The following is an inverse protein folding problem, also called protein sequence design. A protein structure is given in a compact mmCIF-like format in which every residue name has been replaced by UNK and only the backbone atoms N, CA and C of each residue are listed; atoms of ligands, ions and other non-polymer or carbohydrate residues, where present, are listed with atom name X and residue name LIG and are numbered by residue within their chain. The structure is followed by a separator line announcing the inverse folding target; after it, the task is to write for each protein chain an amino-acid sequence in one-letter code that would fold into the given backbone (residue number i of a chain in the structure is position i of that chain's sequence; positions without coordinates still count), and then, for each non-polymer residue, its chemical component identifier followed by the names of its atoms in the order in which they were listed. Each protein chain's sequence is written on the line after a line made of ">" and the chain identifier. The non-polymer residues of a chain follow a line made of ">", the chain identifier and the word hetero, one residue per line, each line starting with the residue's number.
data_IF_858112132017
#
_entry.id   IF_858112132017
#
_cell.length_a   1.000
_cell.length_b   1.000
_cell.length_c   1.000
_cell.angle_alpha   90.00
_cell.angle_beta   90.00
_cell.angle_gamma   90.00
#
_symmetry.space_group_name_H-M   'P 1'
#
loop_
_entity.id
_entity.type
_entity.pdbx_description
1 polymer ?
#
# COMPACT_ATOMS: atom_id res chain seq x y z
N UNK A 1 -5.29 -37.36 11.04
CA UNK A 1 -4.95 -36.92 10.44
C UNK A 1 -5.83 -36.30 8.95
N UNK A 2 -6.37 -35.05 9.36
CA UNK A 2 -7.18 -34.90 7.89
C UNK A 2 -6.40 -33.98 6.82
N UNK A 3 -6.31 -35.39 6.07
CA UNK A 3 -5.01 -34.64 4.86
C UNK A 3 -6.67 -33.49 3.72
N UNK A 4 -6.49 -32.34 3.49
CA UNK A 4 -7.10 -31.64 2.97
C UNK A 4 -7.76 -31.79 1.40
N UNK A 5 -8.95 -32.15 1.84
CA UNK A 5 -9.76 -32.63 0.17
C UNK A 5 -10.08 -30.60 -0.17
N UNK A 6 -9.85 -29.84 0.17
CA UNK A 6 -10.51 -28.75 0.13
C UNK A 6 -9.61 -28.15 -1.38
N UNK A 7 -8.58 -28.56 -1.40
CA UNK A 7 -7.27 -28.51 -2.68
C UNK A 7 -8.05 -28.77 -4.38
N UNK A 8 -8.80 -29.64 -3.77
CA UNK A 8 -9.10 -30.28 -5.19
C UNK A 8 -10.21 -29.50 -5.90
N UNK A 9 -11.35 -29.02 -5.43
CA UNK A 9 -12.33 -27.91 -5.87
C UNK A 9 -12.36 -26.46 -5.88
N UNK A 10 -11.29 -25.65 -5.95
CA UNK A 10 -10.47 -24.66 -5.99
C UNK A 10 -10.66 -24.18 -7.56
N UNK A 11 -11.45 -22.92 -8.04
CA UNK A 11 -11.39 -22.60 -9.39
C UNK A 11 -10.02 -21.96 -9.78
N UNK A 12 -9.65 -22.44 -11.08
CA UNK A 12 -8.46 -21.81 -11.60
C UNK A 12 -8.67 -20.61 -11.70
N UNK A 13 -7.70 -19.77 -11.50
CA UNK A 13 -7.58 -18.04 -12.18
C UNK A 13 -5.89 -17.73 -12.43
N UNK A 14 -5.82 -17.11 -13.81
CA UNK A 14 -4.50 -16.79 -14.31
C UNK A 14 -3.64 -16.06 -13.47
N UNK A 15 -2.72 -15.65 -13.23
CA UNK A 15 -1.85 -14.65 -12.77
C UNK A 15 -2.27 -13.89 -13.22
N UNK A 16 -2.18 -13.46 -14.68
CA UNK A 16 -2.91 -12.02 -15.46
C UNK A 16 -3.77 -11.71 -14.75
N UNK A 17 -5.08 -12.25 -14.25
CA UNK A 17 -5.84 -11.84 -13.54
C UNK A 17 -5.62 -11.43 -12.01
N UNK A 18 -4.89 -12.28 -11.48
CA UNK A 18 -4.58 -11.67 -10.43
C UNK A 18 -3.86 -10.11 -10.19
N UNK A 19 -3.01 -9.97 -11.06
CA UNK A 19 -2.40 -8.59 -11.29
C UNK A 19 -3.29 -7.77 -11.94
N UNK A 20 -4.52 -7.92 -12.94
CA UNK A 20 -5.55 -7.06 -12.98
C UNK A 20 -6.24 -6.69 -11.69
N UNK A 21 -6.33 -7.19 -11.24
CA UNK A 21 -7.56 -7.68 -9.78
C UNK A 21 -6.95 -6.38 -9.07
N UNK A 22 -4.97 -6.49 -8.61
CA UNK A 22 -4.55 -5.73 -8.25
C UNK A 22 -4.74 -4.23 -7.97
N UNK A 23 -4.05 -3.95 -9.69
CA UNK A 23 -4.35 -2.58 -9.93
C UNK A 23 -5.43 -1.91 -9.81
N UNK A 24 -6.68 -3.44 -10.10
CA UNK A 24 -8.00 -2.56 -10.30
C UNK A 24 -8.37 -2.39 -8.80
N UNK A 25 -8.73 -3.22 -7.66
CA UNK A 25 -8.68 -2.97 -6.15
C UNK A 25 -8.08 -1.65 -5.63
N UNK A 26 -6.86 -1.67 -5.95
CA UNK A 26 -5.72 -0.49 -5.55
C UNK A 26 -6.70 1.10 -6.08
N UNK A 27 -6.44 0.95 -7.44
CA UNK A 27 -7.01 1.80 -8.38
C UNK A 27 -8.48 2.70 -7.33
N UNK A 28 -9.69 1.45 -7.54
CA UNK A 28 -11.14 2.27 -6.92
C UNK A 28 -11.08 2.11 -5.89
N UNK A 29 -10.12 1.83 -4.79
CA UNK A 29 -10.08 2.11 -3.52
C UNK A 29 -9.81 3.57 -3.32
N UNK A 30 -8.59 4.00 -4.07
CA UNK A 30 -7.96 4.99 -3.49
C UNK A 30 -9.10 6.13 -4.17
N UNK A 31 -9.35 6.08 -5.28
CA UNK A 31 -10.34 7.10 -6.15
C UNK A 31 -11.09 7.26 -5.40
N UNK A 32 -11.84 6.06 -4.88
CA UNK A 32 -13.29 6.81 -4.28
C UNK A 32 -12.72 6.68 -2.59
N UNK A 33 -12.22 6.60 -1.99
CA UNK A 33 -11.76 7.24 -0.83
C UNK A 33 -10.64 8.53 0.09
N UNK A 34 -10.04 8.48 -1.22
CA UNK A 34 -8.88 9.79 -1.17
C UNK A 34 -9.16 10.84 -0.47
N UNK A 35 -10.14 11.32 -0.74
CA UNK A 35 -10.64 12.61 -0.41
C UNK A 35 -10.99 12.47 0.93
N UNK A 36 -11.63 11.47 1.19
CA UNK A 36 -12.46 11.29 2.72
C UNK A 36 -10.87 11.19 3.64
N UNK A 37 -10.02 10.17 3.24
CA UNK A 37 -8.38 10.22 3.51
C UNK A 37 -8.00 11.64 4.44
N UNK A 38 -7.81 12.49 2.93
CA UNK A 38 -6.88 13.75 3.16
C UNK A 38 -8.37 14.67 4.29
N UNK A 39 -9.17 14.20 4.14
CA UNK A 39 -9.86 14.88 5.19
C UNK A 39 -9.76 14.21 6.94
N UNK A 40 -9.73 13.16 6.61
CA UNK A 40 -9.29 12.54 8.39
C UNK A 40 -8.02 13.58 8.69
N UNK A 41 -6.86 13.72 7.67
CA UNK A 41 -5.64 13.88 8.00
C UNK A 41 -5.89 15.45 8.32
N UNK A 42 -6.35 16.23 7.52
CA UNK A 42 -6.36 17.54 7.48
C UNK A 42 -6.97 18.10 9.12
N UNK A 43 -8.29 16.85 9.36
CA UNK A 43 -8.73 17.29 10.55
C UNK A 43 -8.47 16.69 11.77
N UNK A 44 -7.56 16.07 11.67
CA UNK A 44 -6.81 14.82 13.10
C UNK A 44 -6.51 15.81 14.47
N UNK A 45 -7.67 15.33 15.55
CA UNK A 45 -7.35 16.15 16.83
C UNK A 45 -5.83 16.22 17.68
N UNK A 46 -4.79 15.09 17.17
CA UNK A 46 -3.21 15.60 17.17
C UNK A 46 -2.48 16.31 16.95
N UNK A 47 -3.37 16.94 15.70
CA UNK A 47 -2.27 18.28 14.97
C UNK A 47 -3.06 19.43 15.43
N UNK A 48 -1.99 20.81 15.88
CA UNK A 48 -2.06 21.52 15.89
C UNK A 48 -3.11 23.06 15.04
N UNK A 49 -2.73 22.21 13.54
CA UNK A 49 -3.17 23.14 12.97
C UNK A 49 -3.99 22.25 11.77
N UNK A 50 -4.47 22.53 10.64
CA UNK A 50 -4.52 21.68 9.63
C UNK A 50 -3.62 21.52 9.14
N UNK A 51 -3.28 19.62 8.28
CA UNK A 51 -2.27 19.91 7.14
C UNK A 51 -1.77 19.97 6.13
N UNK A 52 -3.25 21.04 5.65
CA UNK A 52 -3.51 21.44 4.21
C UNK A 52 -3.09 19.90 2.73
N UNK A 53 -3.67 19.16 3.28
CA UNK A 53 -3.65 17.87 2.56
C UNK A 53 -4.56 17.93 1.41
N UNK A 54 -3.96 18.14 0.01
CA UNK A 54 -4.82 18.49 -1.09
C UNK A 54 -5.90 17.03 -1.60
N UNK A 55 -7.36 17.12 -1.13
CA UNK A 55 -7.81 16.08 -1.51
C UNK A 55 -8.13 15.41 -3.11
N UNK A 56 -7.77 16.57 -3.97
CA UNK A 56 -7.59 16.73 -5.50
C UNK A 56 -6.46 15.51 -6.09
N UNK A 57 -5.31 15.75 -5.04
CA UNK A 57 -3.85 15.55 -5.72
C UNK A 57 -3.58 13.88 -4.64
N UNK A 58 -4.48 12.83 -4.70
CA UNK A 58 -3.76 11.46 -4.62
C UNK A 58 -2.42 10.34 -4.83
N UNK A 59 -1.82 11.41 -5.92
CA UNK A 59 -0.50 10.09 -6.42
C UNK A 59 0.36 10.40 -5.46
N UNK A 60 0.84 10.35 -4.21
CA UNK A 60 1.70 10.32 -3.63
C UNK A 60 1.46 9.09 -2.62
N UNK A 61 -0.24 9.18 -2.42
CA UNK A 61 -0.80 8.38 -1.46
C UNK A 61 -1.25 6.49 -2.30
N UNK A 62 -1.19 7.17 -3.60
CA UNK A 62 -1.77 5.92 -4.64
C UNK A 62 0.09 5.28 -4.79
N UNK A 63 0.40 5.99 -4.75
CA UNK A 63 2.04 5.52 -5.15
C UNK A 63 2.68 4.65 -3.78
N UNK A 64 2.19 5.36 -2.72
CA UNK A 64 2.52 4.30 -0.87
C UNK A 64 1.85 3.11 -0.79
N UNK A 65 0.28 3.28 -1.65
CA UNK A 65 -0.53 2.30 -1.61
C UNK A 65 -0.29 1.05 -2.29
N UNK A 66 0.46 1.26 -3.53
CA UNK A 66 0.69 0.71 -4.50
C UNK A 66 2.53 0.11 -4.02
N UNK A 67 2.90 0.84 -3.52
CA UNK A 67 4.29 0.26 -3.16
C UNK A 67 4.05 -0.80 -2.14
N UNK A 68 3.48 -0.70 -1.05
CA UNK A 68 3.03 -1.69 -0.17
C UNK A 68 2.29 -2.96 -0.74
N UNK A 69 1.17 -2.61 -1.41
CA UNK A 69 0.06 -4.10 -1.36
C UNK A 69 1.34 -4.78 -2.43
N UNK A 70 2.71 -4.23 -3.24
CA UNK A 70 3.54 -4.69 -4.27
C UNK A 70 4.37 -5.68 -2.89
N UNK A 71 5.01 -4.86 -2.55
CA UNK A 71 5.97 -5.39 -1.28
C UNK A 71 5.01 -6.86 -0.48
N UNK A 72 4.01 -6.92 -0.36
CA UNK A 72 3.04 -8.00 0.72
C UNK A 72 3.26 -8.85 -0.65
N UNK A 73 3.17 -9.08 -2.01
CA UNK A 73 2.90 -10.07 -2.44
C UNK A 73 3.48 -11.46 -2.20
N UNK A 74 4.99 -11.22 -1.57
CA UNK A 74 5.61 -12.09 -1.03
C UNK A 74 5.16 -13.02 0.18
N UNK A 75 4.06 -12.49 0.79
CA UNK A 75 3.42 -13.10 2.03
C UNK A 75 2.82 -13.88 2.11
N UNK A 76 1.43 -13.70 0.22
CA UNK A 76 0.73 -14.56 -0.15
C UNK A 76 0.43 -15.68 -1.14
N UNK A 77 1.77 -15.56 -2.06
CA UNK A 77 1.73 -16.65 -3.38
C UNK A 77 3.38 -16.92 -3.14
N UNK A 78 3.35 -18.11 -3.92
CA UNK A 78 4.34 -18.90 -3.81
C UNK A 78 5.64 -18.77 -4.31
N UNK A 79 6.76 -19.09 -4.34
CA UNK A 79 7.92 -18.70 -4.51
C UNK A 79 8.38 -18.88 -6.32
N UNK A 80 8.72 -17.64 -7.04
CA UNK A 80 8.04 -17.46 -7.98
C UNK A 80 7.02 -17.23 -9.12
N UNK A 81 5.54 -17.54 -7.98
CA UNK A 81 4.56 -16.72 -8.37
C UNK A 81 4.62 -15.82 -8.47
N UNK A 82 4.84 -15.31 -7.03
CA UNK A 82 4.58 -13.70 -6.84
C UNK A 82 5.41 -12.83 -7.79
N UNK A 83 6.78 -13.10 -8.29
CA UNK A 83 7.29 -12.45 -9.18
C UNK A 83 6.95 -12.25 -10.83
N UNK A 84 6.18 -13.38 -11.24
CA UNK A 84 5.05 -13.41 -12.22
C UNK A 84 4.27 -12.58 -12.11
N UNK A 85 3.70 -12.60 -10.74
CA UNK A 85 2.36 -11.56 -10.64
C UNK A 85 2.87 -9.73 -10.78
N UNK A 86 4.20 -9.84 -10.15
CA UNK A 86 4.64 -8.36 -10.06
C UNK A 86 5.26 -8.06 -11.63
N UNK A 87 5.90 -8.95 -12.42
CA UNK A 87 5.87 -8.44 -13.95
C UNK A 87 4.85 -8.15 -14.23
N UNK A 88 3.62 -8.99 -14.34
CA UNK A 88 2.37 -8.23 -15.25
C UNK A 88 1.94 -7.53 -14.43
N UNK A 89 2.01 -6.86 -13.10
CA UNK A 89 1.20 -5.93 -12.37
C UNK A 89 2.34 -4.71 -12.86
N UNK A 90 3.50 -4.73 -13.08
CA UNK A 90 4.00 -3.71 -13.70
C UNK A 90 4.01 -3.24 -15.22
N UNK A 91 3.78 -4.17 -15.80
CA UNK A 91 3.64 -4.34 -17.28
C UNK A 91 1.73 -3.46 -17.13
N UNK A 92 0.95 -3.65 -16.58
CA UNK A 92 -0.20 -3.21 -16.55
C UNK A 92 -0.57 -1.70 -15.91
N UNK A 93 0.54 -1.40 -14.87
CA UNK A 93 0.75 -0.26 -14.41
C UNK A 93 1.21 0.65 -15.31
N UNK A 94 2.48 0.01 -16.18
CA UNK A 94 3.44 0.96 -17.19
C UNK A 94 2.21 1.20 -18.60
N UNK A 95 1.29 0.26 -18.75
CA UNK A 95 0.06 0.57 -19.78
C UNK A 95 -0.96 1.82 -19.23
N UNK A 96 -1.75 1.83 -18.39
CA UNK A 96 -2.11 2.93 -17.53
C UNK A 96 -1.79 4.05 -17.78
N UNK A 97 -0.75 4.28 -17.02
CA UNK A 97 0.25 5.44 -17.22
C UNK A 97 0.73 6.03 -18.54
N UNK A 98 0.73 5.10 -19.43
CA UNK A 98 1.44 5.52 -21.07
C UNK A 98 3.17 5.58 -20.65
N UNK A 99 3.81 4.59 -20.11
CA UNK A 99 4.96 5.19 -19.53
C UNK A 99 5.81 3.51 -19.49
N UNK A 100 7.22 3.73 -19.63
CA UNK A 100 7.85 2.40 -19.57
C UNK A 100 7.66 1.61 -18.13
N UNK A 101 7.87 0.43 -18.14
CA UNK A 101 8.03 -0.49 -16.91
C UNK A 101 8.73 0.05 -15.84
N UNK A 102 9.94 -0.15 -16.73
CA UNK A 102 11.16 0.45 -15.93
C UNK A 102 11.19 2.24 -15.13
N UNK A 103 10.37 2.57 -15.27
CA UNK A 103 10.14 4.12 -14.84
C UNK A 103 9.22 3.66 -13.60
N UNK A 104 7.95 2.64 -14.02
CA UNK A 104 7.16 2.01 -12.68
C UNK A 104 8.17 1.45 -11.88
N UNK A 105 8.57 0.80 -12.17
CA UNK A 105 9.91 -0.32 -11.34
C UNK A 105 10.63 1.13 -10.36
N UNK A 106 11.01 1.76 -11.10
CA UNK A 106 11.66 3.00 -10.45
C UNK A 106 11.29 3.59 -9.73
N UNK A 107 9.87 4.05 -9.86
CA UNK A 107 9.14 4.95 -8.74
C UNK A 107 8.85 3.92 -7.46
N UNK A 108 8.48 2.70 -7.63
CA UNK A 108 8.14 1.87 -6.89
C UNK A 108 9.53 1.65 -5.91
N UNK A 109 10.73 1.16 -6.45
CA UNK A 109 12.47 1.39 -5.64
C UNK A 109 11.82 2.06 -4.88
N UNK A 110 12.23 3.42 -5.65
CA UNK A 110 12.17 4.75 -4.25
C UNK A 110 11.23 5.09 -3.50
N UNK A 111 9.90 4.11 -3.59
CA UNK A 111 9.04 4.47 -2.53
C UNK A 111 9.52 3.75 -1.39
N UNK A 112 10.26 2.18 -1.70
CA UNK A 112 10.54 1.22 -1.12
C UNK A 112 11.49 1.56 -0.23
N UNK A 113 12.85 2.56 -1.39
CA UNK A 113 13.62 3.15 -0.47
C UNK A 113 13.34 3.95 0.94
N UNK A 114 12.77 4.56 0.40
CA UNK A 114 11.86 5.51 1.73
C UNK A 114 11.37 4.80 2.87
N UNK A 115 10.50 3.61 2.43
CA UNK A 115 9.70 2.70 3.38
C UNK A 115 11.22 2.22 4.20
N UNK A 116 12.07 1.36 3.70
CA UNK A 116 13.34 1.09 4.72
C UNK A 116 13.98 2.17 5.28
N UNK A 117 14.05 3.27 4.95
CA UNK A 117 14.14 4.25 5.71
C UNK A 117 13.88 4.84 7.15
N UNK A 118 12.62 5.16 6.54
CA UNK A 118 11.59 5.50 7.92
C UNK A 118 11.08 4.31 8.71
N UNK A 119 11.41 3.13 8.62
CA UNK A 119 10.69 2.13 8.91
C UNK A 119 11.98 0.98 9.95
N UNK A 120 13.78 1.77 9.56
CA UNK A 120 14.23 1.03 10.50
C UNK A 120 14.24 0.94 12.02
N UNK A 121 14.94 -0.01 13.18
CA UNK A 121 14.79 -1.31 12.68
C UNK A 121 13.57 -2.17 12.00
N UNK A 122 12.29 -1.54 11.69
CA UNK A 122 11.34 -2.54 11.95
C UNK A 122 11.57 -2.97 9.87
N UNK A 123 10.71 -4.26 9.68
CA UNK A 123 10.44 -5.21 8.58
C UNK A 123 9.36 -5.26 8.07
N UNK A 124 7.64 -4.25 9.06
CA UNK A 124 6.64 -4.02 9.15
C UNK A 124 6.13 -2.83 7.79
N UNK A 125 5.89 -3.71 6.62
CA UNK A 125 5.50 -3.20 5.38
C UNK A 125 3.95 -2.61 5.70
N UNK A 126 3.26 -2.16 6.09
CA UNK A 126 2.23 -1.83 6.91
C UNK A 126 2.19 -0.32 7.63
N UNK A 127 3.33 -0.57 8.90
CA UNK A 127 3.92 0.32 9.57
C UNK A 127 4.99 1.15 8.82
N UNK A 128 5.40 1.09 7.53
CA UNK A 128 6.14 1.78 6.41
C UNK A 128 5.16 2.46 6.16
N UNK A 129 3.89 2.16 5.54
CA UNK A 129 3.40 2.98 4.80
C UNK A 129 2.99 4.07 5.90
N UNK A 130 2.56 3.66 6.58
CA UNK A 130 1.91 4.81 7.75
C UNK A 130 3.15 6.09 7.95
N UNK A 131 4.60 5.34 7.99
CA UNK A 131 5.16 6.41 8.43
C UNK A 131 5.73 7.35 7.02
N UNK A 132 5.42 6.41 5.63
CA UNK A 132 5.78 6.98 4.41
C UNK A 132 4.62 8.20 4.02
N UNK A 133 3.03 7.98 4.76
CA UNK A 133 2.14 9.05 4.53
C UNK A 133 2.27 10.18 5.41
N UNK A 134 3.07 10.12 6.88
CA UNK A 134 3.47 10.62 7.67
C UNK A 134 4.48 11.98 6.97
N UNK A 135 5.25 11.29 6.29
CA UNK A 135 6.50 12.10 5.82
C UNK A 135 5.73 12.43 4.84
N UNK A 136 5.57 12.06 3.78
CA UNK A 136 5.15 12.74 2.14
C UNK A 136 3.92 14.00 2.33
N UNK A 137 3.13 13.46 3.05
CA UNK A 137 2.58 15.26 3.61
C UNK A 137 3.04 15.72 4.60
N UNK A 138 4.26 16.00 5.09
CA UNK A 138 4.81 16.81 5.84
C UNK A 138 4.09 17.24 7.57
N UNK A 139 3.49 16.19 7.64
CA UNK A 139 2.65 16.05 8.90
C UNK A 139 3.67 16.50 10.28
N UNK A 140 4.85 16.31 10.19
CA UNK A 140 5.17 16.94 11.50
C UNK A 140 5.13 18.18 11.26
N UNK A 141 5.09 19.24 10.68
CA UNK A 141 5.21 20.18 10.63
C UNK A 141 3.15 20.76 11.60
N UNK A 142 2.69 19.93 11.60
CA UNK A 142 1.28 20.19 12.12
C UNK A 142 1.00 19.91 13.34
N UNK A 143 2.09 18.82 14.11
CA UNK A 143 2.18 18.18 15.28
C UNK A 143 2.64 19.27 16.32
N UNK A 144 2.04 19.13 17.52
CA UNK A 144 2.83 19.46 18.91
C UNK A 144 4.23 19.82 18.87
N UNK A 145 4.77 20.66 19.15
CA UNK A 145 6.08 20.96 19.13
C UNK A 145 7.12 20.31 19.96
N UNK A 146 6.86 19.33 20.82
CA UNK A 146 7.38 18.34 21.62
C UNK A 146 8.17 17.27 20.60
N UNK A 147 6.79 16.77 19.69
CA UNK A 147 6.81 15.52 18.33
C UNK A 147 7.61 16.29 17.57
N UNK A 148 7.38 17.84 16.71
CA UNK A 148 7.88 18.23 15.67
C UNK A 148 9.27 18.49 16.18
N UNK A 149 9.77 19.10 17.35
CA UNK A 149 11.49 19.14 17.76
C UNK A 149 12.41 17.62 17.56
N UNK A 150 11.47 16.87 17.98
CA UNK A 150 11.98 15.20 17.81
C UNK A 150 11.67 14.62 16.40
N UNK A 151 11.40 15.58 15.51
CA UNK A 151 11.18 15.26 14.25
C UNK A 151 10.47 13.55 14.19
N UNK A 152 9.39 13.42 15.03
CA UNK A 152 8.88 12.03 15.04
C UNK A 152 7.78 11.83 15.26
N UNK A 153 6.50 10.88 14.66
CA UNK A 153 5.51 11.68 14.72
C UNK A 153 4.63 10.97 16.05
N UNK A 154 3.93 12.00 16.61
CA UNK A 154 2.74 11.83 17.94
C UNK A 154 2.34 10.50 17.69
N UNK A 155 2.87 9.55 18.25
CA UNK A 155 2.14 7.74 18.56
C UNK A 155 0.23 7.91 18.12
N UNK A 156 -0.21 9.03 18.62
CA UNK A 156 -1.79 8.52 18.69
C UNK A 156 -2.05 8.75 17.39
N UNK A 157 -1.02 9.90 16.59
CA UNK A 157 -1.66 10.37 15.16
C UNK A 157 -1.23 9.16 14.09
N UNK A 158 0.27 8.46 14.32
CA UNK A 158 0.80 7.24 13.70
C UNK A 158 -0.26 6.02 13.63
N UNK A 159 -1.11 6.03 14.87
CA UNK A 159 -2.18 5.05 14.95
C UNK A 159 -3.15 5.45 14.00
N UNK A 160 -3.55 6.13 14.46
CA UNK A 160 -4.39 7.04 13.29
C UNK A 160 -4.48 6.67 11.98
N UNK A 161 -3.46 6.85 11.56
CA UNK A 161 -2.64 7.05 10.30
C UNK A 161 -2.97 5.37 9.34
N UNK A 162 -2.20 4.43 10.64
CA UNK A 162 -1.63 2.74 10.55
C UNK A 162 -3.27 2.25 10.20
N UNK A 163 -4.58 3.01 10.84
CA UNK A 163 -5.62 2.45 11.06
C UNK A 163 -6.84 2.92 9.64
N UNK A 164 -6.14 3.77 9.28
CA UNK A 164 -6.52 4.58 7.70
C UNK A 164 -5.78 3.48 6.68
N UNK A 165 -4.37 3.19 6.66
CA UNK A 165 -3.80 2.14 5.52
C UNK A 165 -3.74 0.70 5.56
N UNK A 166 -4.15 0.24 7.16
CA UNK A 166 -5.12 -1.08 6.82
C UNK A 166 -6.25 -1.38 6.18
N UNK A 167 -7.00 -0.51 5.67
CA UNK A 167 -7.71 -0.71 4.70
C UNK A 167 -7.55 -0.44 3.05
N UNK A 168 -6.31 0.11 3.03
CA UNK A 168 -5.62 -0.21 1.69
C UNK A 168 -4.67 -1.61 1.35
N UNK A 169 -4.60 -2.60 2.59
CA UNK A 169 -4.11 -3.54 2.32
C UNK A 169 -4.92 -4.85 0.91
N UNK A 170 -4.71 -5.15 0.54
CA UNK A 170 -5.69 -6.52 0.39
C UNK A 170 -5.03 -7.84 0.55
N UNK A 171 -5.71 -8.27 1.01
CA UNK A 171 -6.35 -9.08 1.83
C UNK A 171 -6.37 -10.72 0.99
N UNK A 172 -5.09 -10.87 0.26
CA UNK A 172 -4.92 -12.34 -0.49
C UNK A 172 -5.62 -13.48 0.03
N UNK A 173 -5.64 -13.67 1.68
CA UNK A 173 -5.74 -14.89 2.11
C UNK A 173 -7.14 -15.42 1.75
N UNK A 174 -8.37 -14.71 1.29
CA UNK A 174 -9.56 -15.05 1.00
C UNK A 174 -10.03 -15.70 -0.38
N UNK A 175 -8.84 -14.66 -1.06
CA UNK A 175 -8.65 -15.14 -2.75
C UNK A 175 -8.18 -16.28 -2.62
N UNK A 176 -6.86 -17.08 -2.22
CA UNK A 176 -6.03 -18.32 -2.42
C UNK A 176 -6.61 -18.93 -1.69
N UNK A 177 -7.40 -18.81 -0.63
CA UNK A 177 -8.92 -19.83 -0.16
C UNK A 177 -9.29 -19.86 -1.17
N UNK A 178 -10.37 -19.80 -2.26
CA UNK A 178 -11.48 -19.76 -3.00
C UNK A 178 -10.53 -20.21 -4.52
N UNK A 179 -9.52 -19.61 -4.81
CA UNK A 179 -8.94 -19.76 -6.04
C UNK A 179 -7.69 -20.38 -5.90
N UNK A 180 -7.45 -21.38 -6.84
CA UNK A 180 -5.92 -22.21 -7.41
C UNK A 180 -5.46 -21.28 -8.59
N UNK A 181 -4.18 -20.49 -8.15
CA UNK A 181 -3.20 -19.61 -9.07
C UNK A 181 -2.73 -20.37 -10.20
N UNK A 182 -2.72 -20.29 -11.41
CA UNK A 182 -2.05 -20.73 -12.44
C UNK A 182 -1.40 -19.94 -13.44
N UNK A 183 -0.67 -20.83 -14.12
CA UNK A 183 -0.08 -19.55 -15.64
C UNK A 183 -0.62 -19.18 -16.44
#
# INVERSE_FOLDING_TARGET
>A
MAFGISTIFKKKVAEEKVAELFVNIIFNAVDSSFSEVAELLNNDLNLVSKANVDPENQDEFLMIVITGNYLLLDDYFFEGQEERIRELTLAKLAAIYAIDTTAIRSAIDNTNALFKKLNYPSKNTHYAMSRAVFHRYKLNNFQKDYFKNLNTPDPILLKNIDEIMEQFIIKWDTFTDKYRITD
#
